data_IF_133631252080
#
_entry.id   IF_133631252080
#
_cell.length_a   1.000
_cell.length_b   1.000
_cell.length_c   1.000
_cell.angle_alpha   90.00
_cell.angle_beta   90.00
_cell.angle_gamma   90.00
#
_symmetry.space_group_name_H-M   'P 1'
#
loop_
_entity.id
_entity.type
_entity.pdbx_description
1 polymer ?
#
# COMPACT_ATOMS: atom_id res chain seq x y z
N UNK A 1 -24.57 -38.15 22.33
CA UNK A 1 -23.71 -36.77 23.00
C UNK A 1 -22.51 -36.33 22.50
N UNK A 2 -21.84 -37.96 22.29
CA UNK A 2 -20.32 -37.12 21.74
C UNK A 2 -20.08 -36.64 20.82
N UNK A 3 -20.71 -36.59 19.55
CA UNK A 3 -20.40 -36.15 17.94
C UNK A 3 -20.84 -34.92 18.13
N UNK A 4 -20.90 -34.15 18.88
CA UNK A 4 -21.27 -32.68 18.69
C UNK A 4 -20.40 -31.65 18.79
N UNK A 5 -19.66 -32.18 19.29
CA UNK A 5 -18.41 -31.39 19.81
C UNK A 5 -17.21 -31.41 18.56
N UNK A 6 -17.20 -32.69 18.66
CA UNK A 6 -16.17 -32.80 17.04
C UNK A 6 -16.25 -31.87 15.73
N UNK A 7 -17.62 -31.52 15.35
CA UNK A 7 -18.10 -30.87 14.41
C UNK A 7 -18.06 -29.58 14.13
N UNK A 8 -18.12 -29.02 15.67
CA UNK A 8 -17.97 -27.86 15.92
C UNK A 8 -16.05 -27.02 16.07
N UNK A 9 -15.90 -28.11 16.46
CA UNK A 9 -14.34 -27.69 16.72
C UNK A 9 -14.09 -27.86 15.20
N UNK A 10 -13.88 -28.34 14.10
CA UNK A 10 -13.38 -28.91 13.25
C UNK A 10 -13.87 -27.51 12.03
N UNK A 11 -15.06 -26.80 12.41
CA UNK A 11 -15.87 -25.50 11.74
C UNK A 11 -14.75 -24.63 12.24
N UNK A 12 -14.25 -24.41 13.68
CA UNK A 12 -13.58 -23.39 14.35
C UNK A 12 -12.18 -23.39 14.11
N UNK A 13 -11.58 -24.87 13.48
CA UNK A 13 -10.27 -24.71 12.75
C UNK A 13 -10.30 -24.08 11.11
N UNK A 14 -11.73 -25.17 10.63
CA UNK A 14 -11.40 -24.52 9.32
C UNK A 14 -11.77 -23.14 8.73
N UNK A 15 -12.32 -22.30 9.91
CA UNK A 15 -12.60 -20.69 9.97
C UNK A 15 -11.46 -20.05 10.54
N UNK A 16 -10.40 -20.76 11.03
CA UNK A 16 -9.44 -19.97 11.73
C UNK A 16 -8.43 -19.98 10.53
N UNK A 17 -8.18 -20.78 9.27
CA UNK A 17 -7.52 -20.89 7.74
C UNK A 17 -7.66 -20.18 7.31
N UNK A 18 -8.28 -18.79 7.42
CA UNK A 18 -8.29 -17.95 6.24
C UNK A 18 -7.19 -17.06 6.64
N UNK A 19 -6.02 -17.63 5.46
CA UNK A 19 -4.91 -16.75 5.03
C UNK A 19 -4.87 -15.09 4.89
N UNK A 20 -4.18 -14.34 5.50
CA UNK A 20 -3.84 -13.15 5.24
C UNK A 20 -3.57 -13.09 3.50
N UNK A 21 -4.41 -12.36 3.24
CA UNK A 21 -3.35 -12.55 1.11
C UNK A 21 -2.82 -11.61 1.21
N UNK A 22 -1.74 -12.43 0.70
CA UNK A 22 -0.44 -11.85 0.08
C UNK A 22 -0.81 -10.90 -0.93
N UNK A 23 -0.31 -9.80 -0.90
CA UNK A 23 -1.08 -8.23 -1.84
C UNK A 23 0.47 -8.54 -2.98
N UNK A 24 0.02 -8.62 -4.48
CA UNK A 24 0.93 -8.95 -5.13
C UNK A 24 0.86 -7.49 -6.11
N UNK A 25 2.47 -6.75 -6.02
CA UNK A 25 2.36 -5.80 -7.42
C UNK A 25 2.75 -6.09 -8.55
N UNK A 26 2.04 -5.69 -9.21
CA UNK A 26 2.76 -5.94 -11.10
C UNK A 26 3.22 -4.68 -11.88
N UNK A 27 4.69 -4.43 -11.83
CA UNK A 27 4.86 -3.61 -12.50
C UNK A 27 5.11 -3.80 -14.09
N UNK A 28 4.66 -2.88 -14.45
CA UNK A 28 4.55 -3.33 -16.27
C UNK A 28 5.91 -2.21 -16.76
N UNK A 29 5.32 -1.39 -16.63
CA UNK A 29 6.17 -0.01 -17.39
C UNK A 29 7.18 0.96 -16.33
N UNK A 30 8.68 0.88 -17.47
CA UNK A 30 9.16 1.87 -16.62
C UNK A 30 8.59 3.60 -16.67
N UNK A 31 9.28 4.58 -15.82
CA UNK A 31 8.64 5.93 -16.66
C UNK A 31 9.16 6.31 -17.95
N UNK A 32 8.03 6.84 -18.31
CA UNK A 32 8.33 7.38 -19.83
C UNK A 32 9.46 8.90 -19.59
N UNK A 33 10.08 8.99 -18.92
CA UNK A 33 10.70 10.33 -18.15
C UNK A 33 12.12 10.02 -17.96
N UNK A 34 13.33 10.31 -18.17
CA UNK A 34 14.67 10.02 -18.01
C UNK A 34 14.95 11.64 -17.42
N UNK A 35 15.93 11.97 -16.34
CA UNK A 35 16.43 12.90 -15.61
C UNK A 35 17.76 12.71 -14.97
N UNK A 36 18.47 13.15 -15.47
CA UNK A 36 20.21 13.15 -14.50
C UNK A 36 20.76 11.62 -14.81
N UNK A 37 20.09 11.10 -15.92
CA UNK A 37 20.23 9.36 -16.18
C UNK A 37 19.48 8.68 -15.76
N UNK A 38 18.78 9.00 -14.83
CA UNK A 38 17.83 8.23 -14.23
C UNK A 38 15.99 7.84 -14.86
N UNK A 39 15.74 7.11 -14.70
CA UNK A 39 14.22 7.08 -14.69
C UNK A 39 13.44 7.56 -13.75
N UNK A 40 12.29 8.53 -14.12
CA UNK A 40 11.71 9.85 -13.07
C UNK A 40 10.25 9.68 -13.54
N UNK A 41 9.55 10.23 -12.22
CA UNK A 41 8.21 10.05 -12.50
C UNK A 41 7.71 8.42 -12.04
N UNK A 42 6.37 8.50 -12.82
CA UNK A 42 5.64 7.21 -12.60
C UNK A 42 5.67 6.10 -13.41
N UNK A 43 5.88 5.25 -12.30
CA UNK A 43 6.18 3.49 -12.95
C UNK A 43 4.19 3.26 -13.11
N UNK A 44 4.10 2.29 -14.21
CA UNK A 44 3.38 1.43 -14.33
C UNK A 44 2.86 0.33 -14.04
N UNK A 45 1.68 -0.16 -13.70
CA UNK A 45 1.50 -1.55 -13.16
C UNK A 45 -0.21 -1.47 -12.53
N UNK A 46 -0.11 -3.04 -11.33
CA UNK A 46 -1.12 -2.76 -11.19
C UNK A 46 -0.95 -3.49 -9.55
N UNK A 47 -2.17 -3.57 -8.77
CA UNK A 47 -2.55 -4.83 -7.62
C UNK A 47 -3.30 -6.11 -8.19
N UNK A 48 -2.61 -6.49 -7.66
CA UNK A 48 -3.67 -8.03 -7.43
C UNK A 48 -4.36 -8.72 -8.54
N UNK A 49 -3.36 -7.98 -9.86
CA UNK A 49 -4.01 -8.73 -11.10
C UNK A 49 -5.17 -7.70 -11.71
N UNK A 50 -5.58 -6.84 -10.89
CA UNK A 50 -6.87 -6.15 -11.11
C UNK A 50 -6.70 -5.25 -12.63
N UNK A 51 -7.63 -5.24 -13.51
CA UNK A 51 -7.19 -4.95 -14.78
C UNK A 51 -7.68 -2.88 -14.71
N UNK A 52 -6.98 -2.61 -14.07
CA UNK A 52 -7.44 -1.04 -13.50
C UNK A 52 -7.08 -0.43 -15.12
N UNK A 53 -8.47 0.21 -15.24
CA UNK A 53 -8.58 1.10 -16.60
C UNK A 53 -7.48 2.32 -16.98
N UNK A 54 -6.64 2.63 -15.52
CA UNK A 54 -5.76 3.50 -15.73
C UNK A 54 -4.87 2.83 -15.55
N UNK A 55 -3.49 3.01 -16.21
CA UNK A 55 -1.86 2.52 -15.26
C UNK A 55 -2.22 3.15 -13.89
N UNK A 56 -1.86 2.16 -12.87
CA UNK A 56 -2.21 2.56 -11.38
C UNK A 56 -0.50 2.85 -11.41
N UNK A 57 -0.14 4.85 -11.46
CA UNK A 57 1.10 5.75 -11.23
C UNK A 57 1.27 5.15 -9.48
N UNK A 58 2.47 4.30 -9.80
CA UNK A 58 3.35 4.24 -8.84
C UNK A 58 4.99 5.27 -8.70
N UNK A 59 4.81 6.12 -7.89
CA UNK A 59 5.66 6.73 -7.56
C UNK A 59 7.01 6.37 -7.02
N UNK A 60 8.30 6.12 -7.28
CA UNK A 60 9.47 5.36 -6.54
C UNK A 60 9.71 6.05 -5.53
N UNK A 61 9.84 5.89 -4.16
CA UNK A 61 10.47 6.84 -3.36
C UNK A 61 11.77 6.23 -2.61
N UNK A 62 12.07 5.21 -3.19
CA UNK A 62 13.39 4.37 -3.19
C UNK A 62 14.67 4.63 -3.97
N UNK A 63 15.31 5.25 -3.90
CA UNK A 63 16.80 6.10 -4.70
C UNK A 63 17.59 4.60 -4.71
N UNK A 64 18.38 3.84 -3.89
CA UNK A 64 19.04 3.45 -3.71
C UNK A 64 19.10 1.70 -4.22
N UNK A 65 17.92 1.28 -3.71
CA UNK A 65 17.02 -0.36 -4.45
C UNK A 65 16.91 -0.01 -5.81
N UNK A 66 17.08 -1.98 -6.22
CA UNK A 66 16.61 -1.53 -7.97
C UNK A 66 15.26 -2.97 -7.83
N UNK A 67 14.36 -2.40 -8.45
CA UNK A 67 13.21 -3.21 -9.21
C UNK A 67 13.64 -3.20 -10.62
N UNK A 68 13.54 -4.55 -11.54
CA UNK A 68 13.51 -4.57 -12.55
C UNK A 68 12.25 -4.60 -12.69
N UNK A 69 11.94 -4.20 -13.88
CA UNK A 69 10.95 -3.88 -15.10
C UNK A 69 10.91 -4.62 -16.23
N UNK A 70 9.58 -5.19 -16.71
CA UNK A 70 8.16 -5.32 -15.76
C UNK A 70 8.93 -6.40 -14.41
N UNK A 71 8.22 -6.48 -13.89
CA UNK A 71 8.59 -7.09 -12.64
C UNK A 71 7.37 -8.04 -11.63
N UNK A 72 7.12 -8.82 -10.56
CA UNK A 72 6.08 -9.05 -9.79
C UNK A 72 6.48 -8.86 -8.41
N UNK A 73 6.39 -8.67 -7.68
CA UNK A 73 6.29 -8.63 -6.39
C UNK A 73 5.47 -9.01 -5.34
N UNK A 74 5.57 -10.25 -4.95
CA UNK A 74 4.83 -11.08 -3.56
C UNK A 74 5.31 -10.03 -2.52
N UNK A 75 4.25 -10.49 -1.76
CA UNK A 75 3.68 -10.02 -0.25
C UNK A 75 4.48 -8.55 -0.44
N UNK A 76 3.63 -7.74 -0.91
CA UNK A 76 4.16 -6.50 -0.60
C UNK A 76 2.53 -5.87 0.51
N UNK A 77 3.08 -5.13 1.29
CA UNK A 77 2.83 -4.74 2.25
C UNK A 77 1.85 -3.01 2.23
N UNK A 78 0.48 -2.88 2.32
CA UNK A 78 0.04 -1.62 2.28
C UNK A 78 -0.42 -0.86 3.33
N UNK A 79 0.55 0.18 3.41
CA UNK A 79 0.77 1.10 4.86
C UNK A 79 0.08 2.20 4.15
N UNK A 80 -1.15 2.89 4.83
CA UNK A 80 -1.60 4.37 4.91
C UNK A 80 -0.52 5.26 5.63
N UNK A 81 -0.79 6.19 4.70
CA UNK A 81 -0.06 7.76 5.40
C UNK A 81 -0.58 8.62 6.50
N UNK A 82 -1.21 7.70 7.91
CA UNK A 82 -2.33 8.58 8.37
C UNK A 82 -1.32 8.21 9.63
N UNK A 83 -1.08 9.10 10.67
CA UNK A 83 -0.31 9.20 11.75
C UNK A 83 -1.76 8.29 12.82
N UNK A 84 -0.66 7.45 13.47
CA UNK A 84 -1.16 6.58 14.65
C UNK A 84 -2.15 5.25 13.98
N UNK A 85 -2.03 5.41 12.78
CA UNK A 85 -3.06 3.83 12.04
C UNK A 85 -2.11 3.28 10.74
N UNK A 86 -1.54 3.86 10.02
CA UNK A 86 -1.45 3.58 8.81
C UNK A 86 -0.18 2.89 8.26
N UNK A 87 1.09 3.97 8.95
CA UNK A 87 2.65 3.55 8.46
C UNK A 87 3.24 2.04 8.82
N UNK A 88 2.79 1.14 9.22
CA UNK A 88 3.15 0.36 10.21
C UNK A 88 4.51 -0.73 9.81
N UNK A 89 4.22 -0.69 8.26
CA UNK A 89 5.48 -1.39 7.41
C UNK A 89 6.00 -0.77 6.29
N UNK A 90 6.45 0.18 6.50
CA UNK A 90 7.57 0.66 5.28
C UNK A 90 9.27 1.07 5.62
N UNK A 91 9.55 0.73 4.61
CA UNK A 91 11.21 0.37 4.13
C UNK A 91 12.00 1.54 4.77
N UNK A 92 11.85 2.64 5.00
CA UNK A 92 12.25 4.16 5.89
C UNK A 92 12.26 4.46 7.23
N UNK A 93 11.23 3.72 7.47
CA UNK A 93 10.47 3.79 8.96
C UNK A 93 11.58 3.52 9.67
N UNK A 94 12.23 4.48 10.82
CA UNK A 94 13.62 3.73 11.70
C UNK A 94 12.91 3.72 13.41
N UNK A 95 12.30 2.19 13.07
CA UNK A 95 11.69 1.70 14.25
C UNK A 95 12.51 1.87 15.49
N UNK A 96 12.29 2.81 16.66
CA UNK A 96 13.46 2.74 18.13
C UNK A 96 13.10 1.08 18.41
N UNK A 97 14.22 0.70 19.17
CA UNK A 97 14.52 -0.32 19.81
C UNK A 97 13.13 -0.64 20.66
N UNK A 98 12.38 -1.69 20.49
CA UNK A 98 11.09 -1.76 21.85
C UNK A 98 9.36 -1.04 21.23
N UNK A 99 9.57 -0.16 20.41
CA UNK A 99 8.68 0.80 19.36
C UNK A 99 8.07 -0.40 18.48
N UNK A 100 6.52 -0.12 18.36
CA UNK A 100 6.04 -0.85 17.05
C UNK A 100 5.46 0.10 16.02
N UNK A 101 5.99 1.67 16.42
CA UNK A 101 4.63 2.51 15.48
C UNK A 101 5.98 3.32 14.94
N UNK A 102 6.01 3.37 14.30
CA UNK A 102 6.43 4.79 13.46
C UNK A 102 7.06 6.49 14.58
N UNK A 103 7.94 6.76 13.99
CA UNK A 103 8.32 8.43 14.61
C UNK A 103 7.57 8.87 13.81
N UNK A 104 7.50 10.43 14.39
CA UNK A 104 6.65 11.49 13.69
C UNK A 104 7.55 12.41 12.65
N UNK A 105 8.51 12.65 12.56
CA UNK A 105 9.89 12.48 11.63
C UNK A 105 9.73 11.17 10.03
N UNK A 106 9.01 10.22 10.88
CA UNK A 106 9.13 9.17 9.70
C UNK A 106 7.41 9.13 8.63
N UNK A 107 6.62 9.65 9.30
CA UNK A 107 5.27 10.23 9.04
C UNK A 107 5.63 11.47 8.20
N UNK A 108 6.39 12.74 8.63
CA UNK A 108 6.24 13.80 8.08
C UNK A 108 7.13 13.59 6.46
N UNK A 109 8.53 12.38 6.84
CA UNK A 109 9.12 12.50 4.95
C UNK A 109 7.99 11.93 3.82
N UNK A 110 7.14 10.63 4.82
CA UNK A 110 5.92 10.54 3.90
C UNK A 110 4.93 11.32 3.42
N UNK A 111 4.44 11.91 4.23
CA UNK A 111 3.19 12.94 4.39
C UNK A 111 3.99 13.74 2.97
N UNK A 112 5.16 14.44 3.32
CA UNK A 112 5.52 15.39 2.37
C UNK A 112 6.01 15.02 1.01
N UNK A 113 6.22 13.48 0.85
CA UNK A 113 6.28 12.63 -0.58
C UNK A 113 5.28 12.50 -1.06
N UNK A 114 3.83 12.55 -0.86
CA UNK A 114 2.82 12.48 -1.18
C UNK A 114 2.08 13.78 -1.52
N UNK A 115 2.31 15.25 -1.12
CA UNK A 115 2.38 16.25 -1.35
C UNK A 115 3.23 16.29 -2.90
N UNK A 116 4.41 15.98 -2.82
CA UNK A 116 5.58 16.27 -3.68
C UNK A 116 4.61 15.53 -5.31
N UNK A 117 4.61 14.07 -4.96
CA UNK A 117 3.69 13.04 -5.42
C UNK A 117 2.22 14.28 -6.38
N UNK A 118 1.74 14.69 -5.91
CA UNK A 118 0.32 15.34 -6.26
C UNK A 118 1.16 16.86 -7.18
N UNK A 119 1.82 17.79 -6.65
CA UNK A 119 2.50 18.64 -7.56
C UNK A 119 3.12 17.81 -9.00
N UNK A 120 3.43 17.21 -8.94
CA UNK A 120 4.49 15.88 -10.03
C UNK A 120 3.53 16.10 -11.03
N UNK A 121 2.23 15.74 -10.79
CA UNK A 121 1.13 15.24 -11.55
C UNK A 121 1.09 17.09 -12.37
N UNK A 122 0.47 17.95 -11.12
CA UNK A 122 0.37 19.64 -11.75
C UNK A 122 1.88 19.80 -12.50
N UNK A 123 2.61 19.70 -12.13
CA UNK A 123 4.33 20.17 -12.70
C UNK A 123 4.80 19.03 -13.76
N UNK A 124 4.07 18.80 -14.89
CA UNK A 124 4.80 17.70 -15.59
C UNK A 124 6.47 18.33 -16.68
N UNK A 125 6.55 19.70 -16.53
CA UNK A 125 8.00 19.98 -16.50
C UNK A 125 8.71 19.46 -15.66
N UNK A 126 8.38 19.52 -14.38
CA UNK A 126 9.42 19.40 -13.13
C UNK A 126 9.26 18.06 -12.37
N UNK A 127 8.96 16.83 -13.07
CA UNK A 127 8.93 15.61 -12.83
C UNK A 127 10.44 15.40 -12.16
N UNK A 128 11.37 15.20 -13.48
CA UNK A 128 12.57 15.12 -12.74
C UNK A 128 12.87 15.61 -11.47
N UNK A 129 13.06 16.92 -11.29
CA UNK A 129 13.23 17.91 -10.02
C UNK A 129 12.38 17.29 -8.57
N UNK A 130 11.23 16.73 -8.66
CA UNK A 130 10.53 16.84 -7.67
C UNK A 130 10.25 15.06 -7.82
N UNK A 131 10.67 14.26 -8.35
CA UNK A 131 11.37 12.41 -7.80
C UNK A 131 12.40 13.33 -7.63
N UNK A 132 13.60 13.58 -7.88
CA UNK A 132 14.44 13.12 -6.82
C UNK A 132 14.24 14.20 -5.70
N UNK A 133 14.08 15.29 -5.44
CA UNK A 133 13.02 15.77 -4.08
C UNK A 133 12.46 14.53 -3.35
N UNK A 134 11.57 13.52 -3.87
CA UNK A 134 11.31 12.48 -2.78
C UNK A 134 11.76 11.53 -2.45
N UNK A 135 12.98 11.67 -3.50
CA UNK A 135 14.48 10.65 -3.30
C UNK A 135 14.97 11.15 -2.00
N UNK A 136 15.33 12.43 -2.09
CA UNK A 136 16.12 13.06 -0.94
C UNK A 136 15.70 13.11 0.64
N UNK A 137 13.80 12.73 0.28
CA UNK A 137 13.67 13.11 1.84
C UNK A 137 13.68 11.76 2.58
N UNK A 138 13.81 10.65 1.67
CA UNK A 138 13.96 9.36 2.42
C UNK A 138 15.73 8.79 2.29
N UNK A 139 16.82 9.73 1.27
CA UNK A 139 17.67 9.25 1.34
C UNK A 139 18.60 10.16 0.49
N UNK A 140 19.24 11.11 1.63
CA UNK A 140 19.50 12.49 1.26
C UNK A 140 20.96 12.32 1.48
N UNK A 141 21.65 11.11 0.74
CA UNK A 141 23.18 10.84 -0.38
C UNK A 141 22.20 11.33 -1.71
N UNK A 142 21.17 11.12 -1.89
CA UNK A 142 20.76 11.28 -3.73
C UNK A 142 21.37 12.47 -3.97
N UNK A 143 21.55 12.35 -5.44
CA UNK A 143 21.93 13.91 -6.02
C UNK A 143 20.93 14.88 -6.12
N UNK A 144 21.39 16.26 -6.14
CA UNK A 144 20.51 17.45 -6.27
C UNK A 144 20.93 17.95 -7.49
N UNK A 145 20.37 17.64 -8.35
CA UNK A 145 20.36 18.30 -10.16
C UNK A 145 19.28 19.08 -10.28
N UNK A 146 19.89 20.29 -10.76
CA UNK A 146 18.27 21.26 -10.82
C UNK A 146 17.68 22.21 -10.14
N UNK A 147 16.86 22.26 -9.52
CA UNK A 147 15.70 22.52 -9.14
C UNK A 147 15.66 21.41 -7.84
N UNK A 148 15.80 20.81 -7.69
CA UNK A 148 15.75 19.74 -6.48
C UNK A 148 15.47 20.46 -5.21
N UNK A 149 16.53 21.21 -4.88
CA UNK A 149 16.82 21.93 -3.03
C UNK A 149 15.38 22.60 -3.61
N UNK A 150 14.82 23.58 -4.54
CA UNK A 150 13.52 24.15 -4.37
C UNK A 150 12.28 23.62 -4.50
N UNK A 151 12.56 22.30 -4.68
CA UNK A 151 10.87 21.87 -3.93
C UNK A 151 11.38 20.98 -2.98
N UNK A 152 12.01 20.70 -2.41
CA UNK A 152 12.37 20.15 -0.90
C UNK A 152 11.87 22.09 -0.19
N UNK A 153 12.36 23.11 -0.26
CA UNK A 153 12.54 24.08 0.45
C UNK A 153 10.67 24.22 0.51
N UNK A 154 10.55 23.89 -0.55
CA UNK A 154 8.63 24.49 -1.15
C UNK A 154 8.05 23.41 -0.26
N UNK A 155 7.99 22.23 -0.41
CA UNK A 155 7.38 20.89 0.62
C UNK A 155 7.88 21.82 1.79
N UNK A 156 8.69 21.50 2.57
CA UNK A 156 9.24 22.32 3.55
C UNK A 156 8.02 23.07 4.21
N UNK A 157 8.03 23.98 3.86
CA UNK A 157 6.84 25.09 4.00
C UNK A 157 5.57 24.94 3.79
N UNK A 158 4.87 23.98 3.22
CA UNK A 158 3.64 23.84 3.10
C UNK A 158 3.08 23.17 4.50
N UNK A 159 1.77 23.55 4.26
CA UNK A 159 0.81 23.40 5.42
C UNK A 159 0.30 21.69 5.45
N UNK A 160 0.80 20.87 6.12
CA UNK A 160 0.69 19.45 6.17
C UNK A 160 -0.93 19.19 6.39
N UNK A 161 -1.25 19.76 7.08
CA UNK A 161 -3.18 19.69 7.91
C UNK A 161 -4.14 19.91 6.15
N UNK A 162 -3.42 20.59 5.42
CA UNK A 162 -4.51 20.36 4.55
C UNK A 162 -4.72 19.53 3.58
N UNK A 163 -4.00 18.62 3.53
CA UNK A 163 -3.86 17.45 2.74
C UNK A 163 -4.84 16.05 3.32
N UNK A 164 -5.32 15.42 2.22
CA UNK A 164 -6.08 13.89 2.95
C UNK A 164 -5.29 12.59 2.63
N UNK A 165 -4.13 12.58 3.28
CA UNK A 165 -3.27 11.05 3.47
C UNK A 165 -4.04 9.85 3.29
N UNK A 166 -5.37 10.09 3.65
CA UNK A 166 -6.08 8.86 3.87
C UNK A 166 -6.40 8.26 2.30
N UNK A 167 -5.93 8.71 1.10
CA UNK A 167 -6.14 8.59 -0.25
C UNK A 167 -4.87 7.88 -0.50
N UNK A 168 -3.60 7.61 -0.17
CA UNK A 168 -2.21 7.39 -0.14
C UNK A 168 -1.69 5.99 0.27
N UNK A 169 -1.35 5.04 -0.27
CA UNK A 169 -0.43 4.10 -0.03
C UNK A 169 0.94 3.67 -0.18
N UNK A 170 1.25 3.42 0.59
CA UNK A 170 2.75 3.23 0.47
C UNK A 170 2.81 1.36 0.37
N UNK A 171 4.03 1.03 -0.74
CA UNK A 171 3.87 -0.50 -1.21
C UNK A 171 5.30 -0.89 -0.91
N UNK A 172 5.40 -1.12 0.17
CA UNK A 172 6.62 -2.06 0.86
C UNK A 172 7.04 -3.61 0.28
N UNK A 173 8.03 -4.04 0.06
CA UNK A 173 8.16 -5.48 -0.15
C UNK A 173 8.74 -5.91 1.20
N UNK A 174 7.69 -7.27 1.99
CA UNK A 174 8.07 -8.13 2.56
C UNK A 174 9.09 -8.81 2.65
N UNK A 175 9.88 -9.09 2.07
CA UNK A 175 10.75 -10.35 1.88
C UNK A 175 11.81 -9.48 2.41
N UNK A 176 12.07 -11.15 3.51
CA UNK A 176 13.41 -10.83 4.59
C UNK A 176 14.51 -10.45 3.75
N UNK A 177 15.75 -9.63 3.50
CA UNK A 177 16.45 -9.33 2.78
C UNK A 177 16.52 -8.75 1.37
N UNK A 178 15.68 -8.68 0.78
CA UNK A 178 14.73 -8.45 -0.60
C UNK A 178 15.27 -6.63 0.01
N UNK A 179 15.72 -6.27 -1.50
CA UNK A 179 16.58 -4.98 -2.02
C UNK A 179 15.69 -4.71 -2.97
N UNK A 180 14.40 -4.89 -3.74
CA UNK A 180 13.77 -4.59 -4.29
C UNK A 180 13.13 -2.64 -4.11
N UNK A 181 12.91 -1.64 -5.06
CA UNK A 181 12.29 -0.60 -4.10
C UNK A 181 11.09 -0.19 -3.53
N UNK A 182 10.79 0.79 -2.77
CA UNK A 182 9.43 1.28 -2.46
C UNK A 182 8.55 2.21 -3.46
N UNK A 183 7.62 1.96 -3.40
CA UNK A 183 6.94 2.28 -4.26
C UNK A 183 5.58 3.59 -3.50
N UNK A 184 4.82 4.22 -3.92
CA UNK A 184 4.13 5.16 -2.94
C UNK A 184 3.04 4.94 -4.16
N UNK A 185 1.32 5.23 -3.86
CA UNK A 185 0.60 5.49 -5.16
C UNK A 185 -0.88 6.23 -4.38
N UNK A 186 -1.68 6.87 -5.53
CA UNK A 186 -2.64 7.58 -5.09
C UNK A 186 -4.05 6.48 -4.77
N UNK A 187 -4.71 6.41 -3.64
CA UNK A 187 -6.19 5.51 -3.98
C UNK A 187 -7.22 5.30 -4.60
N UNK A 188 -7.35 6.86 -5.60
CA UNK A 188 -8.29 6.76 -6.16
C UNK A 188 -7.94 6.17 -7.22
N UNK A 189 -6.19 6.11 -7.82
CA UNK A 189 -6.01 5.29 -8.91
C UNK A 189 -6.46 3.90 -8.52
N UNK A 190 -6.18 3.57 -7.55
CA UNK A 190 -6.50 2.31 -7.26
C UNK A 190 -7.99 1.70 -6.41
N UNK A 191 -9.07 2.22 -6.03
CA UNK A 191 -10.13 1.98 -5.86
C UNK A 191 -11.39 1.92 -6.89
N UNK A 192 -11.33 2.37 -7.74
CA UNK A 192 -11.96 1.95 -8.84
C UNK A 192 -12.34 1.02 -9.64
N UNK A 193 -11.31 0.05 -9.08
CA UNK A 193 -12.05 -1.39 -9.72
C UNK A 193 -12.66 -2.54 -8.35
N UNK A 194 -13.36 -1.99 -7.24
CA UNK A 194 -14.07 -2.83 -6.76
C UNK A 194 -13.41 -2.99 -5.62
N UNK A 195 -14.36 -3.12 -4.24
CA UNK A 195 -14.31 -3.75 -2.96
C UNK A 195 -14.47 -5.03 -3.00
N UNK A 196 -13.37 -5.49 -3.46
CA UNK A 196 -14.08 -7.28 -3.42
C UNK A 196 -14.07 -7.66 -2.32
N UNK A 197 -15.71 -7.78 -1.92
CA UNK A 197 -15.87 -8.46 -0.56
C UNK A 197 -14.66 -8.99 0.17
N UNK A 198 -14.08 -8.88 0.81
CA UNK A 198 -13.06 -9.52 1.23
C UNK A 198 -13.64 -11.17 1.60
N UNK A 199 -12.57 -12.05 1.32
CA UNK A 199 -12.79 -13.76 1.44
C UNK A 199 -13.55 -13.79 2.92
N UNK A 200 -13.39 -13.45 3.74
CA UNK A 200 -14.06 -13.36 5.26
C UNK A 200 -15.41 -12.80 5.27
N UNK A 201 -16.00 -11.74 4.76
CA UNK A 201 -17.07 -11.28 4.24
C UNK A 201 -18.02 -11.80 3.68
N UNK A 202 -17.12 -12.38 2.73
CA UNK A 202 -18.72 -13.68 2.13
C UNK A 202 -18.63 -14.62 2.33
N UNK A 203 -17.42 -15.35 3.40
CA UNK A 203 -18.02 -16.39 4.38
C UNK A 203 -18.19 -16.23 5.36
N UNK A 204 -18.22 -15.18 6.37
CA UNK A 204 -19.37 -15.12 7.40
C UNK A 204 -20.68 -14.56 6.99
N UNK A 205 -20.89 -14.09 5.52
CA UNK A 205 -22.27 -14.14 5.27
C UNK A 205 -22.60 -15.66 4.81
N UNK A 206 -21.96 -16.10 4.28
CA UNK A 206 -22.24 -17.84 3.87
C UNK A 206 -22.70 -18.90 4.81
N UNK A 207 -21.62 -18.56 6.36
CA UNK A 207 -21.73 -18.83 7.49
C UNK A 207 -23.03 -18.60 8.19
N UNK A 208 -23.39 -17.33 8.49
CA UNK A 208 -24.71 -16.40 9.16
C UNK A 208 -25.93 -17.19 8.35
N UNK A 209 -25.91 -17.26 6.83
CA UNK A 209 -27.77 -17.72 6.19
C UNK A 209 -27.39 -19.30 6.49
N UNK A 210 -26.15 -20.40 6.78
CA UNK A 210 -26.21 -21.48 7.31
C UNK A 210 -26.90 -21.56 8.52
N UNK A 211 -26.16 -20.82 9.29
CA UNK A 211 -26.50 -20.96 11.05
C UNK A 211 -27.86 -20.97 10.79
N UNK A 212 -28.64 -19.66 10.45
CA UNK A 212 -30.21 -19.01 10.38
C UNK A 212 -31.20 -20.02 9.37
N UNK A 213 -30.65 -20.70 8.94
CA UNK A 213 -31.46 -21.68 8.13
C UNK A 213 -31.29 -22.53 9.59
N UNK A 214 -30.19 -23.49 10.01
CA UNK A 214 -30.04 -24.42 10.71
C UNK A 214 -31.18 -24.53 12.31
N UNK A 215 -31.08 -23.15 12.71
CA UNK A 215 -31.93 -22.54 13.34
C UNK A 215 -33.30 -22.81 13.30
N UNK A 216 -33.89 -22.52 12.33
CA UNK A 216 -35.16 -22.34 11.47
C UNK A 216 -35.23 -23.57 11.63
N UNK A 217 -34.81 -24.80 11.20
CA UNK A 217 -35.17 -26.14 10.34
C UNK A 217 -35.11 -26.76 11.99
N UNK A 218 -34.41 -25.88 13.11
CA UNK A 218 -34.75 -27.28 14.76
C UNK A 218 -36.15 -26.85 15.41
N UNK A 219 -36.61 -24.71 15.51
CA UNK A 219 -37.84 -24.55 15.66
C UNK A 219 -38.86 -25.15 14.90
N UNK A 220 -39.05 -25.36 13.51
CA UNK A 220 -39.96 -26.10 13.34
C UNK A 220 -40.13 -27.70 13.72
N UNK A 221 -39.17 -28.33 13.70
CA UNK A 221 -39.29 -29.79 14.16
C UNK A 221 -39.64 -29.96 15.71
N UNK A 222 -39.76 -28.60 16.58
CA UNK A 222 -39.67 -28.55 17.78
C UNK A 222 -41.31 -28.29 17.94
N UNK A 223 -41.76 -27.47 16.84
CA UNK A 223 -43.62 -27.30 16.87
C UNK A 223 -44.38 -28.35 16.16
N UNK A 224 -44.03 -29.75 15.82
CA UNK A 224 -44.01 -30.84 15.14
C UNK A 224 -44.27 -31.97 16.61
#
# INVERSE_FOLDING_TARGET
>A
MKNRNLIVSVLLVLLLAFSASATILNLTNLPATTYAGYYVGTVGGNIDGSPNPDPAWFVCNDFFSRTPVPSTLEDVWLSDVIIGTGLVWAKFVDQPPGSRYPTDEDYDKYQRAAILMGWMLDNPASIGPIQFAIWNLFAPATPDPGDTSLWISMVMAEDRSLYDYSKVLVLTDYAPGNRNQEFMAGRATLIETGEVPEPATMAMLATGILAIFFIRRRQRRALE
#
